data_IF_040476417867
#
_entry.id   IF_040476417867
#
_cell.length_a   1.000
_cell.length_b   1.000
_cell.length_c   1.000
_cell.angle_alpha   90.00
_cell.angle_beta   90.00
_cell.angle_gamma   90.00
#
_symmetry.space_group_name_H-M   'P 1'
#
loop_
_entity.id
_entity.type
_entity.pdbx_description
1 polymer ?
#
# COMPACT_ATOMS: atom_id res chain seq x y z
N UNK A 1 11.60 11.23 -11.85
CA UNK A 1 11.99 10.47 -10.20
C UNK A 1 10.51 10.84 -9.73
N UNK A 2 10.24 9.55 -9.64
CA UNK A 2 8.90 8.64 -8.81
C UNK A 2 9.28 7.59 -7.62
N UNK A 3 8.41 7.29 -7.04
CA UNK A 3 8.11 6.04 -5.78
C UNK A 3 6.95 5.17 -6.45
N UNK A 4 7.03 4.10 -6.25
CA UNK A 4 5.78 2.89 -6.28
C UNK A 4 6.34 2.88 -5.04
N UNK A 5 4.59 2.96 -4.16
CA UNK A 5 5.06 2.68 -2.88
C UNK A 5 4.05 1.42 -2.51
N UNK A 6 3.89 0.46 -3.73
CA UNK A 6 2.67 -0.42 -3.13
C UNK A 6 2.62 -1.23 -4.88
N UNK A 7 3.47 -2.14 -4.94
CA UNK A 7 3.34 -3.15 -5.92
C UNK A 7 3.58 -4.71 -5.41
N UNK A 8 2.86 -5.58 -5.99
CA UNK A 8 2.46 -7.23 -5.81
C UNK A 8 4.11 -8.10 -6.58
N UNK A 9 5.23 -7.90 -6.62
CA UNK A 9 6.62 -7.66 -8.01
C UNK A 9 6.93 -9.46 -7.56
N UNK A 10 6.29 -10.23 -6.50
CA UNK A 10 6.28 -11.71 -6.55
C UNK A 10 5.02 -12.25 -7.20
N UNK A 11 4.16 -11.71 -7.76
CA UNK A 11 3.17 -12.55 -8.33
C UNK A 11 3.12 -13.37 -9.32
N UNK A 12 2.82 -14.01 -9.89
CA UNK A 12 2.44 -15.23 -10.93
C UNK A 12 2.68 -14.45 -12.45
N UNK A 13 2.11 -13.29 -11.93
CA UNK A 13 1.45 -12.69 -13.95
C UNK A 13 3.23 -12.38 -13.94
N UNK A 14 3.92 -12.20 -13.12
CA UNK A 14 5.18 -11.28 -13.79
C UNK A 14 6.37 -12.32 -13.46
N UNK A 15 6.08 -14.00 -13.62
CA UNK A 15 7.51 -14.67 -13.34
C UNK A 15 7.81 -14.85 -14.63
N UNK A 16 7.41 -14.92 -16.20
CA UNK A 16 7.67 -14.71 -17.41
C UNK A 16 8.75 -13.24 -17.68
N UNK A 17 8.70 -12.24 -16.86
CA UNK A 17 9.59 -10.89 -17.06
C UNK A 17 10.04 -10.19 -15.89
N UNK A 18 9.89 -10.93 -14.74
CA UNK A 18 10.22 -10.00 -13.70
C UNK A 18 11.11 -8.99 -13.40
N UNK A 19 11.91 -9.72 -14.38
CA UNK A 19 13.86 -8.88 -14.32
C UNK A 19 14.03 -7.63 -15.25
N UNK A 20 12.44 -8.03 -16.41
CA UNK A 20 12.74 -7.30 -17.17
C UNK A 20 11.44 -6.26 -17.05
N UNK A 21 10.64 -6.12 -15.89
CA UNK A 21 9.71 -5.74 -15.68
C UNK A 21 10.25 -4.22 -14.46
N UNK A 22 10.95 -5.19 -14.09
CA UNK A 22 11.95 -4.08 -12.45
C UNK A 22 13.03 -3.29 -13.64
N UNK A 23 13.83 -3.55 -14.76
CA UNK A 23 14.51 -2.87 -15.68
C UNK A 23 13.48 -1.60 -16.09
N UNK A 24 12.20 -1.97 -16.61
CA UNK A 24 11.44 -0.95 -17.02
C UNK A 24 10.97 -0.28 -16.09
N UNK A 25 10.56 -0.42 -14.79
CA UNK A 25 10.69 0.41 -13.58
C UNK A 25 11.59 1.18 -13.48
N UNK A 26 12.88 1.17 -13.56
CA UNK A 26 14.07 1.96 -13.23
C UNK A 26 14.26 2.71 -14.70
N UNK A 27 13.97 2.19 -15.84
CA UNK A 27 14.50 2.94 -16.96
C UNK A 27 13.38 3.96 -17.25
N UNK A 28 12.08 4.09 -16.75
CA UNK A 28 10.68 4.63 -16.05
C UNK A 28 11.40 5.65 -15.16
N UNK A 29 12.57 5.63 -14.63
CA UNK A 29 12.79 6.91 -13.47
C UNK A 29 12.27 6.51 -11.80
N UNK A 30 11.96 5.23 -11.93
CA UNK A 30 11.59 4.71 -10.63
C UNK A 30 12.55 4.65 -9.65
N UNK A 31 13.01 5.76 -8.86
CA UNK A 31 13.85 5.97 -7.65
C UNK A 31 13.85 4.45 -6.63
N UNK A 32 12.59 4.62 -5.69
CA UNK A 32 12.12 2.93 -5.21
C UNK A 32 10.67 2.53 -5.62
N UNK A 33 11.02 1.29 -5.18
CA UNK A 33 9.88 0.75 -5.13
C UNK A 33 9.58 -0.10 -3.57
N UNK A 34 8.50 -0.36 -3.29
CA UNK A 34 7.87 -1.36 -2.39
C UNK A 34 7.42 -2.62 -2.64
N UNK A 35 7.98 -3.69 -2.31
CA UNK A 35 7.32 -5.09 -3.12
C UNK A 35 6.40 -5.35 -1.59
N UNK A 36 5.40 -5.74 -2.08
CA UNK A 36 4.28 -6.73 -0.94
C UNK A 36 4.74 -7.56 -0.56
N UNK A 37 5.09 -7.78 1.13
CA UNK A 37 4.99 -9.49 1.16
C UNK A 37 3.89 -10.28 1.70
N UNK A 38 3.68 -11.43 1.84
CA UNK A 38 2.48 -12.26 2.33
C UNK A 38 1.09 -11.88 1.49
N UNK A 39 1.04 -11.43 0.05
CA UNK A 39 -0.04 -11.29 -0.70
C UNK A 39 -0.53 -12.58 -1.70
N UNK A 40 -0.14 -13.86 -1.17
CA UNK A 40 0.35 -15.07 -1.39
C UNK A 40 0.06 -16.20 -0.27
N UNK A 41 -0.35 -15.45 1.32
CA UNK A 41 -0.59 -16.22 1.88
C UNK A 41 0.51 -16.95 2.94
N UNK A 42 0.23 -17.30 3.68
CA UNK A 42 1.27 -18.26 4.68
C UNK A 42 1.89 -19.04 4.21
N UNK A 43 3.64 -19.22 4.38
CA UNK A 43 4.35 -19.73 3.27
C UNK A 43 5.21 -19.53 2.23
N UNK A 44 5.03 -17.88 2.03
CA UNK A 44 5.76 -17.04 1.04
C UNK A 44 5.56 -15.58 2.29
N UNK A 45 5.71 -15.36 3.52
CA UNK A 45 5.55 -14.32 3.90
C UNK A 45 6.58 -13.34 3.90
N UNK A 46 8.43 -14.39 3.49
CA UNK A 46 9.19 -13.61 2.87
C UNK A 46 9.54 -12.93 1.30
N UNK A 47 8.54 -13.43 0.40
CA UNK A 47 8.52 -13.17 -1.33
C UNK A 47 8.99 -12.01 -1.15
N UNK A 48 8.31 -10.81 -0.78
CA UNK A 48 8.92 -9.28 -0.71
C UNK A 48 10.38 -9.14 -0.58
N UNK A 49 11.13 -9.51 0.66
CA UNK A 49 12.20 -9.45 1.36
C UNK A 49 13.20 -9.99 0.25
N UNK A 50 13.41 -11.36 0.22
CA UNK A 50 14.07 -11.52 -1.32
C UNK A 50 14.16 -11.16 -2.29
N UNK A 51 13.11 -10.14 -2.97
CA UNK A 51 13.25 -9.32 -4.16
C UNK A 51 13.97 -8.42 -3.71
N UNK A 52 13.50 -7.52 -2.74
CA UNK A 52 14.02 -6.50 -2.21
C UNK A 52 16.10 -7.06 -1.73
N UNK A 53 16.13 -8.03 -1.61
CA UNK A 53 17.47 -7.69 -1.27
C UNK A 53 18.70 -8.68 -3.18
N UNK A 54 17.83 -8.48 -3.91
CA UNK A 54 18.71 -8.58 -5.04
C UNK A 54 18.71 -7.72 -5.78
N UNK A 55 17.65 -6.17 -5.07
CA UNK A 55 17.75 -4.97 -6.07
C UNK A 55 17.84 -3.84 -4.39
N UNK A 56 18.81 -3.15 -5.14
CA UNK A 56 19.14 -1.82 -3.62
C UNK A 56 17.78 -1.03 -3.61
N UNK A 57 17.22 -1.00 -4.84
CA UNK A 57 16.54 0.25 -4.77
C UNK A 57 14.80 -0.25 -4.29
N UNK A 58 14.56 -1.60 -3.82
CA UNK A 58 13.68 -1.88 -3.51
C UNK A 58 13.59 -2.44 -2.21
N UNK A 59 12.62 -1.84 -1.52
CA UNK A 59 12.16 -2.17 -0.14
C UNK A 59 10.92 -3.12 0.23
N UNK A 60 10.32 -3.46 0.98
CA UNK A 60 9.63 -4.83 1.65
C UNK A 60 8.45 -4.13 2.59
N UNK A 61 7.49 -5.02 2.53
CA UNK A 61 6.73 -4.95 3.35
C UNK A 61 6.45 -6.79 3.82
N UNK A 62 5.92 -6.71 5.53
CA UNK A 62 5.14 -7.95 5.81
C UNK A 62 3.87 -8.01 6.53
N UNK A 63 3.38 -9.14 6.20
CA UNK A 63 2.06 -9.01 6.57
C UNK A 63 1.34 -10.41 6.43
N UNK A 64 -0.03 -10.60 6.87
CA UNK A 64 -1.10 -11.52 6.44
C UNK A 64 -2.15 -10.32 5.69
N UNK A 65 -2.89 -10.87 4.51
CA UNK A 65 -3.73 -9.85 3.82
C UNK A 65 -5.12 -10.60 4.48
N UNK A 66 -5.69 -9.32 4.40
CA UNK A 66 -7.25 -9.94 4.93
C UNK A 66 -7.96 -11.05 4.91
N UNK A 67 -7.60 -11.48 3.06
CA UNK A 67 -8.04 -12.38 2.21
C UNK A 67 -7.34 -13.79 3.13
N UNK A 68 -6.20 -13.91 3.30
CA UNK A 68 -5.98 -15.00 4.05
C UNK A 68 -5.91 -14.88 5.71
N UNK A 69 -6.49 -14.47 6.22
CA UNK A 69 -6.81 -14.18 7.70
C UNK A 69 -6.91 -15.86 8.48
N UNK A 70 -7.81 -16.33 7.54
CA UNK A 70 -8.23 -17.58 8.03
C UNK A 70 -7.30 -18.84 8.02
N UNK A 71 -6.15 -18.93 7.24
CA UNK A 71 -5.09 -18.92 7.51
C UNK A 71 -4.06 -19.13 8.26
N UNK A 72 -3.67 -18.23 8.86
CA UNK A 72 -2.80 -17.04 10.60
C UNK A 72 -2.43 -18.12 11.12
N UNK A 73 -1.46 -18.87 11.25
CA UNK A 73 -1.45 -19.47 12.59
C UNK A 73 -0.13 -18.75 13.55
N UNK A 74 0.24 -19.08 14.89
CA UNK A 74 0.84 -18.65 15.44
C UNK A 74 2.36 -18.95 14.78
N UNK A 75 2.99 -19.79 13.91
CA UNK A 75 4.02 -19.75 13.72
C UNK A 75 3.98 -19.32 12.68
N UNK A 76 3.14 -18.14 11.87
CA UNK A 76 3.38 -17.29 10.93
C UNK A 76 3.40 -16.06 11.71
N UNK A 77 3.28 -15.71 12.59
CA UNK A 77 3.27 -14.41 13.57
C UNK A 77 4.76 -14.43 14.16
N UNK A 78 4.84 -15.64 14.77
CA UNK A 78 6.02 -16.00 14.92
C UNK A 78 7.41 -16.00 13.57
N UNK A 79 7.02 -16.01 12.85
CA UNK A 79 7.90 -16.01 11.47
C UNK A 79 8.00 -14.44 10.66
N UNK A 80 6.64 -13.69 11.11
CA UNK A 80 6.48 -12.32 10.57
C UNK A 80 7.37 -11.33 11.43
N UNK A 81 7.20 -11.65 13.11
CA UNK A 81 8.53 -11.36 14.13
C UNK A 81 10.21 -11.13 13.99
N UNK A 82 10.45 -12.39 13.14
CA UNK A 82 11.66 -12.54 12.54
C UNK A 82 12.04 -11.71 11.36
N UNK A 83 11.10 -11.54 10.81
CA UNK A 83 11.11 -11.29 9.05
C UNK A 83 10.82 -9.71 9.26
N UNK A 84 10.67 -8.63 10.56
CA UNK A 84 10.60 -7.60 10.93
C UNK A 84 12.11 -6.76 11.07
N UNK A 85 13.13 -7.82 11.52
CA UNK A 85 14.45 -7.71 11.50
C UNK A 85 14.72 -7.30 10.08
N UNK A 86 15.08 -7.67 9.52
CA UNK A 86 15.30 -7.09 8.34
C UNK A 86 15.35 -5.39 7.10
N UNK A 87 16.54 -5.49 7.52
CA UNK A 87 17.06 -4.00 7.16
C UNK A 87 16.45 -3.36 5.99
N UNK A 88 15.82 -4.56 4.84
CA UNK A 88 14.41 -3.90 3.85
C UNK A 88 13.39 -4.15 4.01
N UNK A 89 12.64 -4.50 5.14
CA UNK A 89 11.11 -3.93 6.03
C UNK A 89 11.03 -2.74 6.26
N UNK A 90 10.31 -2.15 5.65
CA UNK A 90 10.46 -0.73 5.85
C UNK A 90 9.04 -0.53 6.25
N UNK A 91 8.03 -1.54 6.25
CA UNK A 91 6.59 -1.59 7.11
C UNK A 91 5.74 -2.73 7.75
N UNK A 92 4.85 -2.77 7.69
CA UNK A 92 4.39 -3.61 8.70
C UNK A 92 2.60 -3.90 7.15
N UNK A 93 3.00 -5.08 6.70
CA UNK A 93 1.58 -4.73 5.51
C UNK A 93 1.91 -5.71 4.58
N UNK A 94 0.74 -6.01 3.69
CA UNK A 94 -0.69 -5.10 3.73
C UNK A 94 -1.41 -5.95 4.66
N UNK A 95 -1.99 -5.02 5.65
CA UNK A 95 -3.18 -6.01 6.42
C UNK A 95 -4.04 -4.83 6.24
N UNK A 96 -5.36 -5.72 7.29
CA UNK A 96 -6.60 -4.59 7.41
C UNK A 96 -8.07 -5.31 7.48
N UNK A 97 -8.90 -4.54 6.37
CA UNK A 97 -10.14 -5.27 5.94
C UNK A 97 -10.93 -5.34 4.77
N UNK A 98 -11.19 -6.70 3.90
CA UNK A 98 -11.61 -6.45 2.69
C UNK A 98 -13.31 -7.21 2.50
N UNK A 99 -14.31 -6.22 2.78
CA UNK A 99 -15.85 -6.81 3.32
C UNK A 99 -16.61 -7.09 1.64
N UNK A 100 -15.46 -6.65 0.70
CA UNK A 100 -15.43 -7.21 -0.92
C UNK A 100 -15.99 -8.46 -1.27
N UNK A 101 -14.76 -9.21 -1.10
CA UNK A 101 -14.12 -10.46 -1.44
C UNK A 101 -14.94 -11.13 -0.51
N UNK A 102 -14.74 -10.95 0.80
CA UNK A 102 -14.93 -11.90 1.89
C UNK A 102 -14.38 -13.13 2.17
N UNK A 103 -13.24 -13.37 1.87
CA UNK A 103 -12.46 -14.59 1.59
C UNK A 103 -12.34 -15.27 2.81
N UNK A 104 -12.23 -14.45 4.01
CA UNK A 104 -12.36 -14.73 5.19
C UNK A 104 -12.83 -14.03 6.03
N UNK A 105 -13.96 -14.81 6.92
CA UNK A 105 -14.70 -14.15 8.09
C UNK A 105 -14.37 -12.79 8.74
N UNK A 106 -15.24 -11.64 8.54
CA UNK A 106 -14.86 -10.25 8.86
C UNK A 106 -14.44 -10.50 10.54
N UNK A 107 -15.14 -11.18 11.22
CA UNK A 107 -14.55 -11.27 12.76
C UNK A 107 -13.33 -11.58 13.13
N UNK A 108 -12.72 -12.20 11.93
CA UNK A 108 -11.43 -13.22 12.11
C UNK A 108 -10.35 -12.15 10.78
N UNK A 109 -10.65 -11.58 10.21
CA UNK A 109 -9.61 -10.15 9.83
C UNK A 109 -9.75 -9.30 10.62
N UNK A 110 -10.69 -8.70 11.97
CA UNK A 110 -10.43 -8.16 12.49
C UNK A 110 -9.57 -8.65 14.07
N UNK A 111 -9.50 -9.62 14.42
CA UNK A 111 -8.87 -10.37 15.17
C UNK A 111 -7.00 -10.44 14.69
N UNK A 112 -6.95 -10.40 13.61
CA UNK A 112 -5.73 -10.92 12.44
C UNK A 112 -5.12 -9.58 12.39
N UNK A 113 -5.74 -8.43 12.38
CA UNK A 113 -5.32 -7.07 11.78
C UNK A 113 -5.01 -6.47 13.02
N UNK A 114 -6.04 -6.40 14.52
CA UNK A 114 -5.27 -6.34 15.45
C UNK A 114 -3.86 -6.67 16.29
N UNK A 115 -3.83 -8.29 15.83
CA UNK A 115 -2.49 -9.27 16.51
C UNK A 115 -1.64 -8.30 15.38
N UNK A 116 -2.06 -8.29 14.37
CA UNK A 116 -0.39 -7.84 13.20
C UNK A 116 -0.47 -5.82 13.94
N UNK A 117 -1.19 -5.48 14.14
CA UNK A 117 -0.83 -3.81 14.68
C UNK A 117 0.03 -3.92 16.11
N UNK A 118 -0.29 -5.22 16.72
CA UNK A 118 0.42 -5.32 18.22
C UNK A 118 2.04 -5.49 17.90
N UNK A 119 2.10 -6.34 16.73
CA UNK A 119 3.65 -6.74 16.35
C UNK A 119 4.33 -5.48 15.46
N UNK A 120 3.52 -5.20 15.03
CA UNK A 120 3.95 -3.85 14.22
C UNK A 120 4.76 -2.72 15.04
N UNK A 121 3.76 -2.29 15.74
CA UNK A 121 4.01 -2.11 17.26
C UNK A 121 5.28 -2.14 18.02
N UNK A 122 5.69 -3.46 18.31
CA UNK A 122 6.90 -3.95 18.97
C UNK A 122 8.26 -3.62 18.47
N UNK A 123 7.67 -4.09 16.41
CA UNK A 123 8.57 -3.81 15.88
C UNK A 123 9.42 -2.33 15.44
N UNK A 124 8.42 -1.29 16.07
CA UNK A 124 8.41 0.05 15.69
C UNK A 124 8.11 0.45 14.17
N UNK A 125 7.70 -0.34 13.63
CA UNK A 125 6.89 -0.49 11.99
C UNK A 125 6.01 0.53 12.00
N UNK A 126 5.81 1.44 10.70
CA UNK A 126 4.55 1.73 10.29
C UNK A 126 3.60 0.97 9.52
N UNK A 127 2.60 0.92 9.54
CA UNK A 127 1.12 0.04 8.89
C UNK A 127 0.99 0.59 7.27
N UNK A 128 1.10 -0.40 6.53
CA UNK A 128 0.35 -0.14 5.38
C UNK A 128 -1.45 -1.33 5.46
N UNK A 129 -2.14 -0.53 5.05
CA UNK A 129 -3.43 -0.64 5.51
C UNK A 129 -4.19 -0.97 4.37
N UNK A 130 -4.93 -2.19 3.86
CA UNK A 130 -5.79 -2.29 3.38
C UNK A 130 -7.03 -2.44 3.84
N UNK A 131 -8.12 -1.53 2.73
CA UNK A 131 -9.62 -1.28 3.29
C UNK A 131 -10.03 -0.92 2.01
N UNK A 132 -10.71 -2.24 1.94
CA UNK A 132 -12.07 -3.03 0.67
C UNK A 132 -13.60 -2.65 1.44
N UNK A 133 -14.43 -2.12 1.18
CA UNK A 133 -16.11 -2.11 1.52
C UNK A 133 -16.61 -2.96 0.79
N UNK A 134 -17.62 -3.37 1.15
CA UNK A 134 -18.42 -3.79 0.15
C UNK A 134 -19.16 -3.36 -0.90
N UNK A 135 -19.81 -3.72 -1.87
CA UNK A 135 -20.54 -2.75 -3.08
C UNK A 135 -22.31 -2.11 -2.30
N UNK A 136 -22.51 -2.45 -0.76
CA UNK A 136 -23.24 -2.69 -0.11
C UNK A 136 -23.53 -1.72 0.88
N UNK A 137 -22.20 -1.07 1.22
CA UNK A 137 -22.06 -0.41 2.27
C UNK A 137 -20.40 -0.49 2.74
N UNK A 138 -20.44 1.05 3.39
CA UNK A 138 -19.22 0.90 3.48
C UNK A 138 -18.55 1.33 5.10
N UNK A 139 -18.81 -0.01 5.27
CA UNK A 139 -18.62 -0.52 7.24
C UNK A 139 -17.30 -0.84 7.05
N UNK A 140 -16.42 -1.31 5.97
CA UNK A 140 -15.03 -1.72 6.32
C UNK A 140 -14.41 -0.26 6.45
N UNK A 141 -15.03 0.83 5.98
CA UNK A 141 -14.25 1.97 6.63
C UNK A 141 -14.54 2.48 7.89
N UNK A 142 -15.29 2.38 8.21
CA UNK A 142 -15.43 2.62 9.67
C UNK A 142 -15.29 1.58 10.57
N UNK A 143 -15.38 0.42 10.28
CA UNK A 143 -14.77 -0.59 11.44
C UNK A 143 -12.89 -0.41 11.38
N UNK A 144 -12.36 -0.28 9.95
CA UNK A 144 -10.96 0.04 10.15
C UNK A 144 -10.55 0.83 10.82
N UNK A 145 -10.88 2.26 10.52
CA UNK A 145 -10.69 3.19 11.01
C UNK A 145 -11.04 3.56 12.85
N UNK A 146 -12.04 2.91 13.22
CA UNK A 146 -12.39 2.74 14.29
C UNK A 146 -11.69 1.83 15.40
N UNK A 147 -10.89 0.58 14.88
CA UNK A 147 -9.63 -0.20 14.98
C UNK A 147 -8.62 0.63 15.00
N UNK A 148 -8.12 1.67 14.37
CA UNK A 148 -6.95 2.26 14.22
C UNK A 148 -7.50 3.50 15.45
N UNK A 149 -8.12 3.54 15.36
CA UNK A 149 -8.27 4.73 16.45
C UNK A 149 -8.23 4.99 17.78
N UNK A 150 -8.55 3.32 17.98
CA UNK A 150 -8.90 2.87 19.24
C UNK A 150 -7.12 2.20 19.54
N UNK A 151 -6.72 1.43 18.74
CA UNK A 151 -5.88 0.67 19.07
C UNK A 151 -4.27 1.20 18.82
N UNK A 152 -4.26 1.79 17.56
CA UNK A 152 -2.91 2.37 16.77
C UNK A 152 -2.35 3.68 17.30
N UNK A 153 -3.57 5.01 17.31
CA UNK A 153 -3.17 5.76 17.74
C UNK A 153 -2.14 5.95 18.60
N UNK A 154 -2.24 5.37 19.70
CA UNK A 154 -0.59 5.42 20.63
C UNK A 154 0.09 5.30 20.33
N UNK A 155 0.10 4.17 19.04
CA UNK A 155 2.40 3.85 18.79
C UNK A 155 2.43 4.84 17.75
N UNK A 156 1.84 6.21 17.59
CA UNK A 156 2.82 7.48 16.76
C UNK A 156 3.23 7.11 15.65
N UNK A 157 3.61 5.82 15.26
CA UNK A 157 3.97 5.56 14.10
C UNK A 157 3.40 5.71 12.86
N UNK A 158 2.47 6.04 12.83
CA UNK A 158 1.20 6.24 11.87
C UNK A 158 1.18 5.34 10.50
N UNK A 159 1.08 5.29 8.95
CA UNK A 159 1.02 4.46 8.31
C UNK A 159 0.16 4.36 6.77
N UNK A 160 -0.05 4.48 6.21
CA UNK A 160 -0.42 4.17 4.39
C UNK A 160 -1.79 3.74 4.37
N UNK A 161 -2.70 4.25 4.50
CA UNK A 161 -3.99 4.02 3.61
C UNK A 161 -3.72 3.97 1.80
N UNK A 162 -3.24 2.15 1.72
CA UNK A 162 -2.91 1.70 0.17
C UNK A 162 -4.04 2.19 -0.35
N UNK A 163 -3.98 2.23 -1.91
CA UNK A 163 -5.09 2.54 -2.89
C UNK A 163 -6.71 2.84 -2.68
N UNK A 164 -6.21 4.13 -1.94
CA UNK A 164 -7.57 4.84 -1.28
C UNK A 164 -8.42 5.05 -1.96
N UNK A 165 -9.65 4.46 -1.57
CA UNK A 165 -10.92 4.75 -2.10
C UNK A 165 -12.14 5.35 -1.65
N UNK A 166 -11.25 5.79 0.06
CA UNK A 166 -12.70 6.37 0.89
C UNK A 166 -12.96 7.77 0.97
N UNK A 167 -13.95 8.31 0.90
CA UNK A 167 -13.95 9.63 1.28
C UNK A 167 -13.50 10.92 1.98
N UNK A 168 -13.65 12.06 1.73
CA UNK A 168 -12.71 12.81 2.41
C UNK A 168 -12.53 12.82 4.20
N UNK A 169 -14.08 11.98 4.70
CA UNK A 169 -14.30 11.88 5.76
C UNK A 169 -13.54 11.14 6.61
N UNK A 170 -13.16 10.15 5.72
CA UNK A 170 -12.28 9.03 6.20
C UNK A 170 -10.90 9.28 5.81
N UNK A 171 -10.32 10.13 5.03
CA UNK A 171 -9.15 10.80 4.81
C UNK A 171 -8.44 11.41 6.06
N UNK A 172 -9.43 12.33 6.17
CA UNK A 172 -9.40 13.48 7.49
C UNK A 172 -9.07 12.52 8.71
N UNK A 173 -9.87 11.74 9.31
CA UNK A 173 -9.28 10.55 10.22
C UNK A 173 -8.49 9.76 10.22
N UNK A 174 -7.60 9.64 9.11
CA UNK A 174 -6.55 8.70 8.96
C UNK A 174 -5.28 10.03 9.22
N UNK A 175 -5.73 10.63 8.42
CA UNK A 175 -4.62 12.10 8.78
C UNK A 175 -4.28 12.86 10.48
N UNK A 176 -5.50 12.40 10.76
CA UNK A 176 -5.47 13.11 12.55
C UNK A 176 -4.47 11.55 13.37
N UNK A 177 -4.61 10.42 12.53
CA UNK A 177 -3.47 8.97 13.14
C UNK A 177 -1.94 8.66 12.55
N UNK A 178 -1.86 10.32 11.29
CA UNK A 178 -0.87 10.83 11.03
C UNK A 178 -0.48 9.25 9.96
N UNK A 179 -1.20 9.23 8.85
CA UNK A 179 -1.44 8.44 7.80
C UNK A 179 -0.97 9.15 6.81
N UNK A 180 -0.18 8.42 5.69
CA UNK A 180 -0.53 8.94 4.64
C UNK A 180 -1.46 8.60 4.06
N UNK A 181 -1.91 9.38 2.68
CA UNK A 181 -3.01 8.31 1.86
C UNK A 181 -2.49 8.62 0.23
N UNK A 182 -2.47 6.90 -0.06
CA UNK A 182 -1.83 6.32 -1.37
C UNK A 182 -2.41 6.11 -2.69
N UNK A 183 -2.58 6.73 -3.82
CA UNK A 183 -3.52 6.79 -5.00
C UNK A 183 -2.58 6.14 -6.13
N UNK A 184 -3.39 4.88 -6.46
CA UNK A 184 -3.24 3.73 -7.72
C UNK A 184 -4.30 4.66 -8.54
N UNK A 185 -3.39 3.41 -9.56
CA UNK A 185 -4.19 3.39 -10.71
C UNK A 185 -5.63 3.68 -11.14
N UNK A 186 -6.85 3.45 -10.19
CA UNK A 186 -8.22 3.47 -10.46
C UNK A 186 -8.37 4.84 -10.49
N UNK A 187 -7.40 6.09 -9.93
CA UNK A 187 -7.81 7.42 -10.04
C UNK A 187 -8.13 7.81 -11.15
N UNK A 188 -7.95 7.36 -12.11
CA UNK A 188 -7.52 7.48 -14.20
C UNK A 188 -9.15 7.36 -14.27
N UNK A 189 -9.65 6.06 -13.93
CA UNK A 189 -10.92 5.31 -14.09
C UNK A 189 -12.13 6.67 -14.63
N UNK A 190 -13.00 5.76 -15.29
CA UNK A 190 -13.90 6.85 -15.36
C UNK A 190 -14.97 7.52 -14.58
N UNK A 191 -15.35 6.64 -13.89
CA UNK A 191 -16.45 6.39 -12.71
C UNK A 191 -15.38 6.95 -11.27
N UNK A 192 -14.20 7.20 -11.35
CA UNK A 192 -13.77 7.27 -10.12
C UNK A 192 -13.49 9.47 -9.42
N UNK A 193 -14.85 9.48 -10.16
CA UNK A 193 -15.13 11.13 -9.27
C UNK A 193 -15.09 10.59 -7.95
N UNK A 194 -15.32 10.06 -6.77
CA UNK A 194 -15.56 10.23 -5.40
C UNK A 194 -13.68 9.82 -5.12
N UNK A 195 -12.83 8.88 -5.51
CA UNK A 195 -11.76 9.04 -5.36
C UNK A 195 -11.00 10.71 -5.78
N UNK A 196 -11.01 10.93 -6.65
CA UNK A 196 -11.12 12.60 -7.23
C UNK A 196 -11.17 13.64 -6.40
N UNK A 197 -12.28 13.43 -5.71
CA UNK A 197 -12.58 14.76 -4.73
C UNK A 197 -12.35 14.33 -3.77
N UNK A 198 -11.99 13.32 -3.10
CA UNK A 198 -10.84 12.93 -1.80
C UNK A 198 -9.44 13.67 -2.28
N UNK A 199 -9.08 12.78 -3.58
CA UNK A 199 -7.58 13.16 -3.68
C UNK A 199 -7.03 14.80 -4.08
N UNK A 200 -8.66 15.57 -4.33
CA UNK A 200 -8.11 17.35 -4.20
C UNK A 200 -8.24 17.46 -2.77
N UNK A 201 -8.80 16.97 -1.72
CA UNK A 201 -9.09 17.74 -0.53
C UNK A 201 -7.48 17.33 0.67
N UNK A 202 -6.99 16.16 0.28
CA UNK A 202 -5.74 15.79 1.10
C UNK A 202 -5.12 16.39 0.79
N UNK A 203 -4.09 16.85 1.68
CA UNK A 203 -2.86 17.39 2.15
C UNK A 203 -1.50 17.28 1.15
N UNK A 204 -1.73 17.51 0.30
CA UNK A 204 0.13 17.80 -0.81
C UNK A 204 0.80 16.88 -0.03
N UNK A 205 1.88 17.35 1.18
CA UNK A 205 3.00 16.67 1.86
C UNK A 205 1.89 15.18 2.46
N UNK A 206 1.23 14.80 2.25
CA UNK A 206 0.80 13.36 2.76
C UNK A 206 -0.08 12.55 1.93
N UNK A 207 0.35 13.17 0.65
CA UNK A 207 -0.18 12.25 -0.59
C UNK A 207 1.25 11.09 -1.01
N UNK A 208 0.97 9.74 -1.20
CA UNK A 208 1.70 8.68 -1.72
C UNK A 208 1.07 8.61 -3.40
N UNK A 209 2.24 8.07 -4.29
CA UNK A 209 1.26 7.35 -5.26
C UNK A 209 1.64 5.43 -5.20
N UNK A 210 0.89 4.84 -6.02
CA UNK A 210 1.55 3.52 -6.15
C UNK A 210 0.75 2.82 -7.81
N UNK A 211 1.05 1.79 -8.24
CA UNK A 211 0.54 1.35 -8.70
C UNK A 211 -0.32 -0.21 -8.44
N UNK A 212 0.01 -0.88 -7.22
CA UNK A 212 -1.01 -1.94 -6.97
C UNK A 212 -0.78 -2.84 -7.99
N UNK A 213 0.27 -3.19 -8.78
CA UNK A 213 0.78 -3.56 -9.86
C UNK A 213 0.76 -5.16 -9.18
N UNK A 214 0.18 -5.87 -9.77
CA UNK A 214 -0.17 -6.36 -11.63
C UNK A 214 -1.92 -5.51 -11.97
N UNK A 215 -2.56 -5.47 -10.82
CA UNK A 215 -3.45 -4.98 -11.04
C UNK A 215 -3.88 -3.12 -11.42
N UNK A 216 -5.10 -2.87 -11.23
CA UNK A 216 -5.38 -1.07 -11.19
C UNK A 216 -4.62 -0.76 -12.22
N UNK A 217 -4.42 -1.12 -13.83
CA UNK A 217 -3.68 -0.45 -14.67
C UNK A 217 -4.17 0.73 -15.24
N UNK A 218 -3.64 1.75 -14.69
CA UNK A 218 -4.53 3.38 -15.19
C UNK A 218 -4.30 3.27 -17.04
N UNK A 219 -5.35 4.13 -16.99
CA UNK A 219 -5.69 4.92 -18.12
C UNK A 219 -4.23 5.41 -18.99
N UNK A 220 -3.85 5.37 -20.24
CA UNK A 220 -4.18 4.72 -21.25
C UNK A 220 -4.39 3.39 -21.27
N UNK A 221 -3.48 2.21 -20.45
CA UNK A 221 -2.92 0.94 -19.68
C UNK A 221 -4.50 0.14 -19.77
N UNK A 222 -5.47 0.57 -19.67
CA UNK A 222 -6.29 -0.15 -18.92
C UNK A 222 -6.58 -1.64 -19.72
N UNK A 223 -6.90 -2.51 -19.09
CA UNK A 223 -7.43 -3.74 -19.89
C UNK A 223 -5.89 -5.18 -20.08
N UNK A 224 -4.79 -4.44 -19.43
CA UNK A 224 -3.55 -4.51 -19.74
C UNK A 224 -2.77 -5.20 -18.09
N UNK A 225 -1.91 -5.66 -18.03
CA UNK A 225 -1.06 -5.96 -16.61
C UNK A 225 -0.92 -4.78 -16.27
N UNK A 226 -0.85 -4.53 -15.20
CA UNK A 226 -0.36 -3.33 -14.76
C UNK A 226 1.28 -3.44 -14.37
N UNK A 227 2.09 -2.82 -14.41
CA UNK A 227 3.73 -2.92 -14.09
C UNK A 227 4.19 -1.11 -13.20
N UNK A 228 5.22 -1.26 -11.93
CA UNK A 228 5.63 -0.14 -11.80
C UNK A 228 5.76 1.10 -12.51
N UNK A 229 5.92 0.62 -13.46
CA UNK A 229 6.94 1.66 -14.41
C UNK A 229 5.08 2.81 -14.86
N UNK A 230 4.33 2.15 -14.82
CA UNK A 230 3.00 3.37 -15.26
C UNK A 230 2.45 4.33 -13.99
N UNK A 231 3.27 4.21 -13.23
CA UNK A 231 2.97 5.35 -11.51
C UNK A 231 3.02 6.19 -12.06
N UNK A 232 3.59 6.67 -12.87
CA UNK A 232 3.67 7.91 -13.82
C UNK A 232 2.18 8.14 -14.27
N UNK A 233 1.15 7.64 -14.70
CA UNK A 233 0.22 7.89 -14.86
C UNK A 233 -0.89 8.29 -13.57
N UNK A 234 -0.74 8.24 -12.64
CA UNK A 234 -1.18 8.25 -11.49
C UNK A 234 -0.74 9.64 -11.26
N UNK A 235 0.28 9.36 -11.28
CA UNK A 235 0.91 11.20 -10.98
C UNK A 235 1.01 12.26 -11.84
N UNK A 236 0.65 11.86 -12.98
CA UNK A 236 -0.26 12.71 -13.54
C UNK A 236 -1.65 13.11 -13.98
N UNK A 237 -2.47 12.09 -13.36
CA UNK A 237 -4.10 12.54 -12.74
C UNK A 237 -3.58 13.36 -12.07
N UNK A 238 -2.95 12.87 -10.75
CA UNK A 238 -3.09 13.77 -9.44
C UNK A 238 -2.81 15.05 -10.04
N UNK A 239 -1.70 15.37 -10.87
CA UNK A 239 -1.20 16.64 -11.42
C UNK A 239 -2.65 17.24 -12.11
N UNK A 240 -3.35 16.70 -13.00
CA UNK A 240 -4.26 17.06 -13.32
C UNK A 240 -5.38 17.45 -12.71
N UNK A 241 -5.55 16.94 -11.47
CA UNK A 241 -6.92 17.64 -10.24
C UNK A 241 -6.15 18.67 -9.61
N UNK A 242 -4.55 18.80 -9.41
CA UNK A 242 -4.25 19.38 -8.44
C UNK A 242 -3.43 21.04 -9.08
N UNK A 243 -3.94 20.87 -10.60
CA UNK A 243 -3.40 22.08 -11.64
C UNK A 243 -1.70 21.95 -11.24
N UNK A 244 -1.15 20.95 -11.33
CA UNK A 244 0.76 20.81 -10.97
C UNK A 244 1.24 20.13 -12.03
N UNK A 245 2.15 19.88 -12.54
CA UNK A 245 3.02 19.12 -13.59
C UNK A 245 3.25 17.78 -12.68
N UNK A 246 2.99 17.14 -13.60
CA UNK A 246 3.63 14.94 -13.54
C UNK A 246 4.93 15.22 -12.36
N UNK A 247 6.03 16.07 -13.16
CA UNK A 247 7.02 16.22 -12.23
C UNK A 247 7.05 16.66 -11.03
N UNK A 248 6.05 17.46 -10.42
CA UNK A 248 5.80 18.15 -9.47
C UNK A 248 5.30 17.51 -8.49
N UNK A 249 4.52 16.94 -9.26
CA UNK A 249 3.40 15.53 -7.98
C UNK A 249 4.78 14.43 -7.99
N UNK A 250 5.59 13.97 -8.83
CA UNK A 250 6.46 13.18 -8.71
C UNK A 250 7.36 13.51 -7.62
N UNK A 251 7.96 14.54 -7.82
CA UNK A 251 9.18 15.24 -6.44
C UNK A 251 8.50 15.50 -4.96
N UNK A 252 7.01 15.53 -5.01
CA UNK A 252 6.48 16.09 -3.81
C UNK A 252 6.23 14.59 -3.20
N UNK A 253 5.75 13.66 -3.77
CA UNK A 253 5.88 12.30 -3.49
C UNK A 253 6.36 11.44 -3.04
N UNK A 254 7.98 11.86 -3.78
CA UNK A 254 9.49 11.03 -3.45
C UNK A 254 9.53 11.96 -1.89
N UNK A 255 9.24 13.23 -2.07
CA UNK A 255 9.76 13.90 -0.52
C UNK A 255 8.76 13.09 0.32
N UNK A 256 7.84 13.27 0.16
CA UNK A 256 6.90 12.43 1.03
C UNK A 256 7.36 11.01 1.76
N UNK A 257 7.84 10.15 0.75
CA UNK A 257 7.97 9.02 1.26
C UNK A 257 9.37 8.97 1.96
N UNK A 258 10.34 9.25 1.50
CA UNK A 258 11.44 9.74 2.18
C UNK A 258 11.20 10.05 3.94
N UNK A 259 10.43 10.91 3.95
CA UNK A 259 9.98 11.92 5.18
C UNK A 259 9.52 11.25 5.61
N UNK A 260 8.60 10.08 5.22
CA UNK A 260 7.68 9.21 6.31
C UNK A 260 8.05 8.45 6.59
N UNK A 261 9.57 7.69 5.89
CA UNK A 261 10.11 6.16 6.34
C UNK A 261 11.23 6.81 7.07
N UNK A 262 11.47 7.73 7.03
CA UNK A 262 12.78 8.98 7.56
C UNK A 262 14.40 8.48 6.84
N UNK A 263 13.98 7.89 5.51
CA UNK A 263 15.24 7.50 5.06
C UNK A 263 15.87 8.37 4.00
N UNK A 264 17.18 8.23 3.64
CA UNK A 264 18.10 9.17 3.41
C UNK A 264 18.08 9.31 2.05
N UNK A 265 17.67 10.58 1.45
CA UNK A 265 17.72 10.56 0.10
C UNK A 265 19.30 10.29 -0.74
#
# INVERSE_FOLDING_TARGET
MFIDSHAHLEMEQFDADREQMIARARDAGIEKLVAIGGGTGPGSLDCGIQLAEQHEFIYATIGIHPHEAKLATDADFQELDQLAKSHKVIAWGEIGLDYFYDHSPRELQQQVFLRQMELARTAKLPIVIHCRPSDKSENAWDDCLQLLERHWRTSGLGGILHCFTGSWSHAQRALDLGFMISFAGNITFPKAQPIRDAAKEVPLERVLIETDSPFLAPVPYRGKRNEPAFVKEVARQLGAIRGLSTEAIGRQTTANFYNFFKLKI
#
